data_IF_735983664128
#
_entry.id   IF_735983664128
#
_cell.length_a   1.000
_cell.length_b   1.000
_cell.length_c   1.000
_cell.angle_alpha   90.00
_cell.angle_beta   90.00
_cell.angle_gamma   90.00
#
_symmetry.space_group_name_H-M   'P 1'
#
loop_
_entity.id
_entity.type
_entity.pdbx_description
1 polymer ?
#
# COMPACT_ATOMS: atom_id res chain seq x y z
N UNK A 1 -37.04 7.32 -7.07
CA UNK A 1 -36.31 6.92 -5.73
C UNK A 1 -35.52 5.73 -6.41
N UNK A 2 -34.53 5.43 -6.93
CA UNK A 2 -33.70 4.27 -7.06
C UNK A 2 -32.55 4.25 -6.62
N UNK A 3 -32.50 3.30 -4.86
CA UNK A 3 -31.23 3.15 -4.50
C UNK A 3 -30.26 2.20 -5.84
N UNK A 4 -29.14 2.92 -5.78
CA UNK A 4 -28.26 2.02 -6.22
C UNK A 4 -27.79 1.10 -5.45
N UNK A 5 -27.70 -0.07 -5.93
CA UNK A 5 -26.83 -1.42 -4.92
C UNK A 5 -25.71 -0.86 -5.20
N UNK A 6 -24.85 -0.27 -4.48
CA UNK A 6 -23.51 -0.41 -3.79
C UNK A 6 -23.21 -2.01 -4.44
N UNK A 7 -22.53 -2.04 -5.60
CA UNK A 7 -22.28 -3.56 -6.41
C UNK A 7 -21.04 -3.85 -5.32
N UNK A 8 -21.74 -4.89 -4.66
CA UNK A 8 -21.01 -5.64 -3.71
C UNK A 8 -19.34 -5.79 -3.89
N UNK A 9 -18.41 -4.75 -3.23
CA UNK A 9 -17.06 -5.12 -4.27
C UNK A 9 -16.93 -6.24 -4.33
N UNK A 10 -16.99 -6.92 -5.38
CA UNK A 10 -16.42 -8.07 -5.91
C UNK A 10 -14.65 -8.46 -5.60
N UNK A 11 -14.24 -8.78 -4.47
CA UNK A 11 -13.04 -9.17 -4.25
C UNK A 11 -12.56 -10.00 -5.19
N UNK A 12 -11.69 -10.03 -5.74
CA UNK A 12 -11.09 -10.76 -7.16
C UNK A 12 -10.30 -11.68 -6.30
N UNK A 13 -9.87 -12.79 -6.38
CA UNK A 13 -9.32 -14.03 -5.85
C UNK A 13 -7.68 -13.49 -6.27
N UNK A 14 -6.69 -13.70 -5.29
CA UNK A 14 -5.72 -12.81 -5.40
C UNK A 14 -4.64 -13.69 -6.34
N UNK A 15 -5.36 -15.14 -6.46
CA UNK A 15 -4.34 -16.14 -7.70
C UNK A 15 -4.49 -16.25 -9.08
N UNK A 16 -6.09 -16.00 -8.81
CA UNK A 16 -7.00 -16.75 -10.16
C UNK A 16 -7.90 -15.39 -10.41
N UNK A 17 -7.65 -14.06 -9.84
CA UNK A 17 -8.56 -13.09 -10.44
C UNK A 17 -10.53 -13.64 -10.89
N UNK A 18 -10.52 -14.70 -10.36
CA UNK A 18 -12.01 -15.13 -10.52
C UNK A 18 -12.64 -14.03 -9.32
N UNK A 19 -13.96 -13.56 -9.46
CA UNK A 19 -15.14 -13.36 -8.40
C UNK A 19 -15.06 -14.21 -7.50
N UNK A 20 -14.99 -13.76 -6.38
CA UNK A 20 -15.48 -14.45 -5.36
C UNK A 20 -16.81 -13.82 -4.52
N UNK A 21 -17.23 -15.05 -4.29
CA UNK A 21 -19.09 -15.22 -3.61
C UNK A 21 -18.80 -14.55 -2.14
N UNK A 22 -19.60 -14.08 -1.42
CA UNK A 22 -19.27 -12.99 -0.43
C UNK A 22 -19.99 -13.49 0.64
N UNK A 23 -18.74 -14.93 1.26
CA UNK A 23 -18.66 -15.88 2.52
C UNK A 23 -17.24 -16.56 1.76
N UNK A 24 -16.78 -16.71 1.38
CA UNK A 24 -15.82 -18.27 0.57
C UNK A 24 -14.68 -17.98 1.79
N UNK A 25 -14.41 -19.19 2.08
CA UNK A 25 -13.09 -19.56 3.10
C UNK A 25 -11.95 -19.96 2.01
N UNK A 26 -12.59 -20.32 1.01
CA UNK A 26 -11.49 -20.95 -0.22
C UNK A 26 -11.96 -20.43 -1.59
N UNK A 27 -11.10 -20.58 -2.28
CA UNK A 27 -11.60 -20.33 -3.43
C UNK A 27 -12.36 -21.55 -4.28
N UNK A 28 -13.50 -21.44 -4.93
CA UNK A 28 -14.18 -22.54 -5.37
C UNK A 28 -13.03 -22.82 -6.95
N UNK A 29 -12.33 -22.22 -7.61
CA UNK A 29 -12.14 -21.93 -8.46
C UNK A 29 -10.43 -22.56 -8.53
N UNK A 30 -9.70 -22.31 -7.77
CA UNK A 30 -8.30 -22.62 -7.55
C UNK A 30 -7.89 -23.35 -6.00
N UNK A 31 -8.66 -23.06 -4.96
CA UNK A 31 -8.47 -23.34 -4.00
C UNK A 31 -7.52 -22.62 -3.25
N UNK A 32 -7.10 -21.42 -3.14
CA UNK A 32 -6.67 -20.81 -2.50
C UNK A 32 -7.31 -20.28 -1.28
N UNK A 33 -6.60 -19.74 -0.02
CA UNK A 33 -7.25 -19.88 1.05
C UNK A 33 -7.72 -18.39 1.60
N UNK A 34 -8.75 -17.97 1.40
CA UNK A 34 -8.91 -16.11 1.20
C UNK A 34 -9.40 -15.94 2.97
N UNK A 35 -9.00 -16.72 3.85
CA UNK A 35 -9.22 -16.91 5.17
C UNK A 35 -8.12 -16.26 6.10
N UNK A 36 -7.19 -16.59 5.40
CA UNK A 36 -5.47 -16.09 5.46
C UNK A 36 -5.40 -14.75 5.25
N UNK A 37 -6.49 -13.89 4.36
CA UNK A 37 -5.93 -12.29 3.57
C UNK A 37 -6.82 -11.79 4.78
N UNK A 38 -6.52 -10.88 5.59
CA UNK A 38 -6.78 -9.78 6.91
C UNK A 38 -7.87 -9.10 5.77
N UNK A 39 -9.03 -8.94 6.17
CA UNK A 39 -9.73 -7.38 5.68
C UNK A 39 -9.32 -6.11 5.42
N UNK A 40 -9.48 -6.20 4.23
CA UNK A 40 -8.67 -4.93 3.93
C UNK A 40 -9.25 -3.72 4.96
N UNK A 41 -8.41 -3.10 5.29
CA UNK A 41 -8.81 -1.85 5.89
C UNK A 41 -9.85 -0.75 5.21
N UNK A 42 -10.98 -0.28 5.71
CA UNK A 42 -12.10 0.68 5.12
C UNK A 42 -11.00 1.89 4.65
N UNK A 43 -10.89 1.85 3.40
CA UNK A 43 -10.45 3.10 2.63
C UNK A 43 -11.43 4.16 3.16
N UNK A 44 -11.48 4.76 4.61
CA UNK A 44 -12.07 6.24 4.78
C UNK A 44 -10.92 7.16 4.59
N UNK A 45 -10.82 8.62 3.50
CA UNK A 45 -9.79 9.11 2.64
C UNK A 45 -9.50 9.96 4.19
N UNK A 46 -8.05 9.77 4.21
CA UNK A 46 -7.42 10.34 5.54
C UNK A 46 -7.81 11.90 5.80
N UNK A 47 -7.91 12.50 4.33
CA UNK A 47 -8.33 14.01 4.50
C UNK A 47 -9.95 13.98 4.34
N UNK A 48 -10.58 14.86 5.66
CA UNK A 48 -11.97 15.25 4.34
C UNK A 48 -11.90 16.84 3.58
N UNK A 49 -12.31 16.62 2.41
CA UNK A 49 -12.32 17.50 1.26
C UNK A 49 -12.37 19.36 1.63
N UNK A 50 -13.20 19.33 3.28
CA UNK A 50 -13.41 20.34 4.06
C UNK A 50 -11.95 21.12 4.75
N UNK A 51 -10.53 20.31 4.65
CA UNK A 51 -9.23 20.72 5.74
C UNK A 51 -9.97 20.68 6.92
N UNK A 52 -10.66 19.87 7.61
CA UNK A 52 -10.67 19.43 8.72
C UNK A 52 -10.48 18.12 8.98
N UNK A 53 -9.09 18.21 9.39
CA UNK A 53 -8.51 16.70 9.69
C UNK A 53 -8.63 16.60 11.61
N UNK A 54 -9.09 15.00 11.37
CA UNK A 54 -10.07 15.15 13.39
C UNK A 54 -8.96 14.29 13.58
N UNK A 55 -8.76 15.20 15.03
CA UNK A 55 -7.53 14.68 15.53
C UNK A 55 -7.44 12.80 15.38
N UNK A 56 -6.02 12.35 15.41
CA UNK A 56 -5.55 11.17 15.14
C UNK A 56 -6.33 10.37 16.19
N UNK A 57 -7.67 9.58 16.26
CA UNK A 57 -7.63 8.73 17.18
C UNK A 57 -6.40 7.90 17.60
N UNK A 58 -6.09 7.59 18.69
CA UNK A 58 -4.63 7.23 19.10
C UNK A 58 -5.03 5.54 18.63
N UNK A 59 -3.68 5.29 18.21
CA UNK A 59 -3.89 3.84 17.62
C UNK A 59 -4.04 2.79 18.58
N UNK A 60 -4.90 1.48 18.07
CA UNK A 60 -4.94 0.57 19.27
C UNK A 60 -3.31 -0.36 19.36
N UNK A 61 -3.25 -0.25 20.61
CA UNK A 61 -2.13 -0.65 21.13
C UNK A 61 -1.32 -0.98 20.16
N UNK A 62 -0.24 0.02 20.58
CA UNK A 62 0.88 0.30 19.78
C UNK A 62 1.97 -0.91 19.26
N UNK A 63 1.86 -1.11 17.76
CA UNK A 63 3.33 -1.68 17.06
C UNK A 63 4.44 -1.08 17.69
N UNK A 64 5.22 -2.17 18.47
CA UNK A 64 6.51 -1.49 18.41
C UNK A 64 7.58 -1.57 17.70
N UNK A 65 7.60 -0.17 16.80
CA UNK A 65 7.82 0.22 16.13
C UNK A 65 9.39 0.79 16.83
N UNK A 66 10.84 0.13 15.85
CA UNK A 66 11.57 0.44 16.58
C UNK A 66 12.18 2.42 16.93
N UNK A 67 12.12 2.32 17.51
CA UNK A 67 12.82 4.36 17.93
C UNK A 67 13.74 4.53 16.47
N UNK A 68 13.17 5.05 15.40
CA UNK A 68 14.16 5.68 14.67
C UNK A 68 15.30 6.51 15.97
N UNK A 69 16.58 6.62 15.06
CA UNK A 69 17.98 6.84 15.69
C UNK A 69 18.15 8.25 15.46
N UNK A 70 17.47 8.58 14.71
CA UNK A 70 17.62 10.36 14.30
C UNK A 70 16.84 10.84 14.71
N UNK A 71 16.62 11.89 15.69
CA UNK A 71 15.54 12.82 16.27
C UNK A 71 15.83 13.41 14.99
N UNK A 72 14.97 14.20 13.82
CA UNK A 72 14.61 15.74 13.40
C UNK A 72 15.63 16.43 12.30
N UNK A 73 15.95 15.73 11.48
CA UNK A 73 16.91 16.28 10.07
C UNK A 73 15.90 17.67 9.38
N UNK A 74 14.88 17.92 10.37
CA UNK A 74 13.69 19.08 9.76
C UNK A 74 14.89 20.26 10.38
N UNK A 75 15.94 20.67 10.18
CA UNK A 75 16.65 21.53 10.35
C UNK A 75 17.94 21.64 9.59
N UNK A 76 17.97 20.20 8.35
CA UNK A 76 18.93 20.43 7.69
C UNK A 76 18.68 20.47 6.15
N UNK A 77 19.03 21.15 5.07
CA UNK A 77 18.56 21.17 3.84
C UNK A 77 19.22 19.18 3.39
N UNK A 78 18.40 18.67 2.89
CA UNK A 78 18.91 16.99 2.25
C UNK A 78 19.17 17.53 1.09
N UNK A 79 20.51 17.04 0.66
CA UNK A 79 21.51 17.42 -0.72
C UNK A 79 20.30 16.91 -1.69
N UNK A 80 20.45 18.21 -2.54
CA UNK A 80 19.61 17.43 -3.88
C UNK A 80 20.04 16.77 -5.12
N UNK A 81 19.44 15.47 -4.89
CA UNK A 81 21.03 15.08 -6.02
C UNK A 81 19.71 14.91 -7.52
N UNK A 82 20.49 15.18 -8.57
CA UNK A 82 19.83 15.16 -9.51
C UNK A 82 20.15 13.56 -10.37
N UNK A 83 19.00 12.97 -11.47
CA UNK A 83 19.06 11.94 -11.83
C UNK A 83 20.50 11.61 -11.93
N UNK A 84 20.84 11.88 -12.79
CA UNK A 84 22.39 11.55 -13.24
C UNK A 84 23.31 11.53 -12.16
N UNK A 85 23.05 11.91 -10.97
CA UNK A 85 24.20 12.01 -9.44
C UNK A 85 24.19 10.30 -8.76
N UNK A 86 23.19 9.91 -9.33
CA UNK A 86 22.52 8.24 -8.91
C UNK A 86 23.23 7.46 -9.56
N UNK A 87 24.44 6.40 -9.22
CA UNK A 87 25.00 5.51 -9.69
C UNK A 87 23.52 4.15 -10.48
N UNK A 88 23.38 3.49 -11.53
CA UNK A 88 22.40 2.72 -12.01
C UNK A 88 23.14 1.19 -11.23
N UNK A 89 22.78 0.59 -10.27
CA UNK A 89 22.97 -0.60 -9.80
C UNK A 89 21.78 -1.94 -10.10
N UNK A 90 22.23 -2.40 -10.03
CA UNK A 90 21.28 -3.83 -9.89
C UNK A 90 20.90 -4.42 -8.52
N UNK A 91 19.99 -5.45 -7.79
CA UNK A 91 19.76 -5.23 -7.04
C UNK A 91 21.16 -6.06 -5.62
N UNK A 92 21.62 -6.78 -6.59
CA UNK A 92 23.24 -7.10 -5.79
C UNK A 92 24.53 -5.73 -5.99
N UNK A 93 24.15 -4.84 -5.90
CA UNK A 93 24.66 -3.52 -6.49
C UNK A 93 25.70 -3.56 -7.35
N UNK A 94 25.71 -4.08 -8.56
CA UNK A 94 27.32 -4.25 -9.79
C UNK A 94 26.33 -3.05 -10.64
N UNK A 95 27.03 -2.72 -11.28
CA UNK A 95 26.37 -1.36 -12.34
C UNK A 95 25.68 -2.19 -13.26
N UNK A 96 24.69 -1.45 -13.59
CA UNK A 96 23.81 -1.41 -14.64
C UNK A 96 24.54 -1.35 -16.16
N UNK A 97 24.73 -2.36 -17.23
CA UNK A 97 25.03 -1.71 -18.93
C UNK A 97 24.50 -0.58 -19.09
N UNK A 98 24.93 -0.06 -19.58
CA UNK A 98 24.99 1.05 -20.73
C UNK A 98 23.14 0.59 -21.31
N UNK A 99 22.56 1.68 -21.37
CA UNK A 99 21.28 1.38 -21.74
C UNK A 99 21.29 1.78 -23.48
N UNK A 100 21.20 1.30 -24.09
CA UNK A 100 21.09 1.60 -25.71
C UNK A 100 19.87 2.80 -25.89
N UNK A 101 20.14 3.78 -26.44
CA UNK A 101 19.02 4.41 -27.13
C UNK A 101 18.21 3.73 -27.79
N UNK A 102 16.97 3.77 -27.61
CA UNK A 102 15.77 3.29 -29.14
C UNK A 102 15.83 3.70 -30.11
#
# INVERSE_FOLDING_TARGET
MSQMPQQAAVSKCPSCEEPLESDDRFCGACGYDLSAVPARPKDSPTIAMNGAVPAPSSPPDGVDWPAARETDSSGRPVPAHAPADVPGTDSGGSPLPPQRPA
#
